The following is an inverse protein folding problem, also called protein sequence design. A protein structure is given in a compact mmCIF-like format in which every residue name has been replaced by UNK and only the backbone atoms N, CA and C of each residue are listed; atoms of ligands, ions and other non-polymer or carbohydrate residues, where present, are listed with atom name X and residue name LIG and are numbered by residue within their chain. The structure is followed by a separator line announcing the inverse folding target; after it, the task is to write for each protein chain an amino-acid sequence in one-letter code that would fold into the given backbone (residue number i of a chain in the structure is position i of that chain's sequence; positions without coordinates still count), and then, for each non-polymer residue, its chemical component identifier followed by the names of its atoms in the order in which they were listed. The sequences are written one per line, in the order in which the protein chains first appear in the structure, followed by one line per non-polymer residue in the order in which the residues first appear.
data_IF_485011160647
#
_entry.id   IF_485011160647
#
_cell.length_a   1.000
_cell.length_b   1.000
_cell.length_c   1.000
_cell.angle_alpha   90.00
_cell.angle_beta   90.00
_cell.angle_gamma   90.00
#
_symmetry.space_group_name_H-M   'P 1'
#
loop_
_entity.id
_entity.type
_entity.pdbx_description
1 polymer ?
#
# COMPACT_ATOMS: atom_id res chain seq x y z
N UNK A 1 9.86 -13.36 4.90
CA UNK A 1 9.15 -13.05 3.69
C UNK A 1 7.97 -12.56 5.00
N UNK A 2 7.89 -11.14 5.62
CA UNK A 2 6.82 -11.02 6.79
C UNK A 2 5.82 -10.41 5.23
N UNK A 3 4.47 -10.81 5.43
CA UNK A 3 3.28 -9.93 4.69
C UNK A 3 2.24 -9.62 5.80
N UNK A 4 2.22 -8.44 5.14
CA UNK A 4 1.46 -7.80 6.70
C UNK A 4 0.06 -7.08 5.62
N UNK A 5 -1.08 -7.64 6.13
CA UNK A 5 -2.47 -7.32 5.80
C UNK A 5 -2.51 -6.01 5.94
N UNK A 6 -2.73 -4.86 4.68
CA UNK A 6 -3.08 -3.64 4.70
C UNK A 6 -5.06 -3.92 4.86
N UNK A 7 -4.72 -2.98 6.23
CA UNK A 7 -6.70 -3.20 6.57
C UNK A 7 -7.28 -1.98 6.33
N UNK A 8 -6.00 -0.45 6.35
CA UNK A 8 -6.64 0.73 6.16
C UNK A 8 -5.59 1.56 5.02
N UNK A 9 -5.77 2.80 4.82
CA UNK A 9 -4.87 3.52 3.99
C UNK A 9 -5.86 4.99 4.22
N UNK A 10 -4.54 5.70 4.51
CA UNK A 10 -5.08 7.49 4.09
C UNK A 10 -4.31 7.62 3.26
N UNK A 11 -5.13 8.59 2.08
CA UNK A 11 -4.41 9.00 1.08
C UNK A 11 -4.97 10.57 0.74
N UNK A 12 -3.96 11.32 0.51
CA UNK A 12 -4.15 12.65 0.10
C UNK A 12 -3.28 13.30 -0.74
N UNK A 13 -3.92 14.40 -1.83
CA UNK A 13 -3.01 14.96 -2.87
C UNK A 13 -2.97 16.47 -2.18
N UNK A 14 -1.53 16.89 -1.75
CA UNK A 14 -1.62 18.38 -1.81
C UNK A 14 -1.72 19.27 -2.68
N UNK A 15 -2.80 20.33 -3.14
CA UNK A 15 -2.27 20.99 -4.09
C UNK A 15 -1.54 22.17 -4.08
N UNK A 16 -1.36 22.97 -3.17
CA UNK A 16 -0.48 23.80 -2.79
C UNK A 16 1.37 23.43 -3.10
N UNK A 17 1.49 22.32 -2.44
CA UNK A 17 2.67 21.50 -2.50
C UNK A 17 3.31 20.61 -3.91
N UNK A 18 2.12 20.07 -4.17
CA UNK A 18 2.03 19.11 -5.78
C UNK A 18 2.51 17.88 -5.51
N UNK A 19 1.97 17.30 -3.89
CA UNK A 19 2.82 16.31 -3.52
C UNK A 19 1.48 15.57 -2.90
N UNK A 20 1.61 13.99 -3.00
CA UNK A 20 0.70 13.18 -2.75
C UNK A 20 1.42 12.57 -1.37
N UNK A 21 0.52 11.93 -0.66
CA UNK A 21 0.80 10.58 0.51
C UNK A 21 0.15 9.96 0.94
N UNK A 22 0.38 8.72 0.68
CA UNK A 22 -0.37 7.40 1.16
C UNK A 22 0.55 7.00 1.87
N UNK A 23 -0.12 6.84 3.32
CA UNK A 23 -0.18 5.90 4.43
C UNK A 23 -0.83 4.78 4.75
N UNK A 24 0.06 3.50 5.26
CA UNK A 24 -1.16 1.93 5.01
C UNK A 24 -0.92 1.57 6.48
N UNK A 25 -2.17 1.29 6.80
CA UNK A 25 -2.03 0.41 8.32
C UNK A 25 -2.54 -0.99 8.09
N UNK A 26 -2.38 -1.42 9.27
CA UNK A 26 -2.31 -2.97 9.33
C UNK A 26 -3.98 -2.88 10.30
N UNK A 27 -4.36 -4.13 11.07
CA UNK A 27 -5.46 -4.56 11.43
C UNK A 27 -5.51 -3.79 12.94
N UNK A 28 -4.68 -3.42 13.64
CA UNK A 28 -3.65 -3.12 14.80
C UNK A 28 -4.20 -1.50 14.61
N UNK A 29 -4.43 -0.65 13.46
CA UNK A 29 -3.94 0.44 13.35
C UNK A 29 -2.68 0.93 13.60
N UNK A 30 -1.52 -0.12 13.15
CA UNK A 30 -0.36 0.48 13.35
C UNK A 30 0.41 0.62 11.83
N UNK A 31 1.25 1.79 11.74
CA UNK A 31 1.67 2.09 10.45
C UNK A 31 2.69 0.90 10.01
N UNK A 32 2.24 0.72 8.58
CA UNK A 32 3.25 -0.42 8.02
C UNK A 32 4.18 0.56 7.19
N UNK A 33 3.56 1.27 6.03
CA UNK A 33 4.19 2.51 5.63
C UNK A 33 3.86 3.63 5.13
N UNK A 34 4.48 4.70 4.93
CA UNK A 34 4.40 6.24 4.39
C UNK A 34 5.23 6.48 2.91
N UNK A 35 4.32 6.69 1.78
CA UNK A 35 5.05 6.71 0.86
C UNK A 35 4.46 8.27 0.43
N UNK A 36 5.62 9.20 -0.02
CA UNK A 36 5.39 10.28 -0.91
C UNK A 36 5.57 10.24 -2.21
N UNK A 37 4.41 10.70 -3.10
CA UNK A 37 4.68 10.67 -4.44
C UNK A 37 4.72 12.18 -4.88
N UNK A 38 5.85 12.94 -5.42
CA UNK A 38 5.65 13.56 -6.31
C UNK A 38 5.20 13.84 -7.70
N UNK A 39 4.96 12.55 -8.16
CA UNK A 39 4.10 12.59 -9.79
C UNK A 39 2.48 12.35 -9.10
N UNK A 40 1.70 13.18 -10.13
CA UNK A 40 -0.10 13.21 -9.60
C UNK A 40 -0.57 11.78 -10.02
N UNK A 41 0.26 11.13 -11.59
CA UNK A 41 -0.05 10.35 -11.83
C UNK A 41 -0.36 8.31 -11.03
N UNK A 42 1.25 8.68 -10.91
CA UNK A 42 1.20 7.59 -9.71
C UNK A 42 0.46 7.43 -9.01
N UNK A 43 0.55 9.00 -8.06
CA UNK A 43 -0.24 8.30 -6.97
C UNK A 43 -1.89 8.51 -7.04
N UNK A 44 -2.57 8.88 -8.24
CA UNK A 44 -3.70 8.07 -8.91
C UNK A 44 -4.15 7.34 -8.77
N UNK A 45 -3.20 5.99 -9.67
CA UNK A 45 -3.04 4.79 -10.11
C UNK A 45 -3.03 4.09 -9.12
N UNK A 46 -1.77 4.61 -7.45
CA UNK A 46 -1.88 3.73 -6.32
C UNK A 46 -3.24 3.68 -5.51
N UNK A 47 -3.70 4.85 -5.53
CA UNK A 47 -5.06 5.25 -4.82
C UNK A 47 -5.84 4.57 -5.51
N UNK A 48 -6.12 4.65 -6.38
CA UNK A 48 -7.27 3.73 -7.70
C UNK A 48 -7.20 2.26 -6.97
N UNK A 49 -5.81 1.78 -7.24
CA UNK A 49 -5.56 0.48 -6.74
C UNK A 49 -6.11 -0.30 -5.24
N UNK A 50 -5.53 1.07 -4.48
CA UNK A 50 -6.04 0.25 -3.03
C UNK A 50 -7.70 1.10 -2.52
N UNK A 51 -8.39 1.09 -3.87
CA UNK A 51 -9.91 1.62 -3.26
C UNK A 51 -10.67 0.57 -4.04
N UNK A 52 -10.22 -0.42 -4.90
CA UNK A 52 -10.82 -0.97 -5.76
C UNK A 52 -10.40 -2.91 -5.32
N UNK A 53 -9.22 -2.69 -5.09
CA UNK A 53 -8.40 -4.06 -5.01
C UNK A 53 -8.65 -4.26 -3.43
N UNK A 54 -9.05 -5.74 -2.71
CA UNK A 54 -8.72 -6.45 -2.02
C UNK A 54 -8.97 -7.77 -2.14
N UNK A 55 -8.10 -8.65 -1.09
CA UNK A 55 -7.48 -7.96 0.17
C UNK A 55 -5.83 -7.48 -0.41
N UNK A 56 -5.20 -6.76 0.63
CA UNK A 56 -4.12 -6.15 -0.51
C UNK A 56 -3.23 -6.44 1.18
N UNK A 57 -2.26 -6.73 0.64
CA UNK A 57 -1.30 -7.10 1.76
C UNK A 57 0.40 -6.38 0.78
N UNK A 58 1.37 -5.73 1.98
CA UNK A 58 2.26 -5.16 1.94
C UNK A 58 3.37 -6.24 2.33
N UNK A 59 4.36 -6.21 1.58
CA UNK A 59 5.56 -7.27 1.43
C UNK A 59 6.66 -5.92 2.48
N UNK A 60 7.00 -6.22 3.27
CA UNK A 60 8.07 -5.48 4.43
C UNK A 60 9.40 -5.47 3.85
N UNK A 61 9.76 -6.88 2.97
CA UNK A 61 11.15 -7.10 2.73
C UNK A 61 11.52 -6.20 1.40
N UNK A 62 10.48 -6.80 -0.13
CA UNK A 62 10.59 -5.68 -0.79
C UNK A 62 9.48 -4.81 -1.29
N UNK A 63 8.81 -4.13 -0.17
CA UNK A 63 8.46 -2.36 -0.06
C UNK A 63 7.29 -2.85 -1.35
N UNK A 64 6.81 -3.33 -1.67
CA UNK A 64 5.78 -3.64 -2.41
C UNK A 64 4.26 -4.26 -2.12
N UNK A 65 3.25 -3.46 -2.93
CA UNK A 65 2.10 -3.88 -2.41
C UNK A 65 1.03 -4.89 -3.49
N UNK A 66 1.25 -5.96 -3.19
CA UNK A 66 0.56 -7.24 -3.52
C UNK A 66 -1.24 -7.29 -3.15
N UNK A 67 -2.16 -7.43 -4.62
CA UNK A 67 -3.61 -8.13 -3.99
C UNK A 67 -3.79 -9.55 -4.39
N UNK A 68 -4.71 -10.20 -3.86
CA UNK A 68 -5.40 -11.26 -3.20
C UNK A 68 -5.20 -12.06 -2.25
N UNK A 69 -5.10 -13.32 -2.29
CA UNK A 69 -5.35 -14.25 -1.48
C UNK A 69 -3.85 -14.04 -0.79
N UNK A 70 -3.82 -14.35 0.66
CA UNK A 70 -2.40 -14.28 1.00
C UNK A 70 -1.38 -15.16 0.84
N UNK A 71 -0.33 -14.47 0.67
CA UNK A 71 1.34 -14.82 0.11
C UNK A 71 1.36 -16.11 0.54
N UNK A 72 1.16 -17.09 0.16
CA UNK A 72 1.86 -18.83 0.11
C UNK A 72 3.17 -18.77 0.19
N UNK A 73 4.18 -18.33 0.84
CA UNK A 73 5.45 -18.61 0.52
C UNK A 73 5.67 -19.52 -0.41
N UNK A 74 6.24 -19.19 -2.01
CA UNK A 74 6.68 -20.24 -2.93
C UNK A 74 7.75 -20.66 -2.44
N UNK A 75 8.01 -21.53 -1.34
CA UNK A 75 9.01 -22.27 -1.20
C UNK A 75 8.91 -23.92 -0.91
N UNK A 76 7.93 -24.49 -1.61
CA UNK A 76 7.92 -25.94 -1.13
C UNK A 76 8.25 -26.42 -2.85
N UNK A 77 9.27 -26.76 -3.14
CA UNK A 77 9.66 -27.88 -4.15
C UNK A 77 11.42 -28.41 -4.07
#
# INVERSE_FOLDING_TARGET
MANILVASYYSRWDLAEHKGRIALYDTSNQLIENHLFIHPAEFQVVASMLRHEKPLWFDTEAKHLRTGSEPVGEWES
#
